data_IF_297216642936
#
_entry.id   IF_297216642936
#
_cell.length_a   1.000
_cell.length_b   1.000
_cell.length_c   1.000
_cell.angle_alpha   90.00
_cell.angle_beta   90.00
_cell.angle_gamma   90.00
#
_symmetry.space_group_name_H-M   'P 1'
#
loop_
_entity.id
_entity.type
_entity.pdbx_description
1 polymer ?
#
# COMPACT_ATOMS: atom_id res chain seq x y z
N UNK A 1 3.57 20.00 12.17
CA UNK A 1 3.16 18.70 12.76
C UNK A 1 3.43 18.07 13.44
N UNK A 2 2.73 17.80 14.59
CA UNK A 2 3.36 16.90 15.82
C UNK A 2 4.03 16.01 15.27
N UNK A 3 4.51 14.67 16.46
CA UNK A 3 5.41 13.23 16.24
C UNK A 3 4.22 12.24 15.63
N UNK A 4 2.82 12.95 16.14
CA UNK A 4 2.02 11.84 15.39
C UNK A 4 1.49 11.38 14.37
N UNK A 5 1.55 12.70 13.67
CA UNK A 5 0.96 13.17 12.36
C UNK A 5 2.33 13.22 11.20
N UNK A 6 3.29 13.08 11.58
CA UNK A 6 4.52 12.56 10.51
C UNK A 6 4.68 10.97 11.15
N UNK A 7 4.75 10.47 12.13
CA UNK A 7 4.53 9.15 11.81
C UNK A 7 3.42 8.15 11.00
N UNK A 8 2.34 8.93 10.49
CA UNK A 8 1.20 8.64 10.44
C UNK A 8 1.30 8.90 8.44
N UNK A 9 2.13 9.76 7.98
CA UNK A 9 2.81 10.37 6.91
C UNK A 9 3.65 9.19 6.61
N UNK A 10 4.78 8.51 7.58
CA UNK A 10 5.68 7.74 6.75
C UNK A 10 4.85 6.40 6.65
N UNK A 11 4.21 6.04 7.39
CA UNK A 11 3.66 4.90 7.50
C UNK A 11 2.57 4.68 5.96
N UNK A 12 2.13 5.73 5.70
CA UNK A 12 1.26 5.91 4.35
C UNK A 12 2.18 6.18 3.55
N UNK A 13 3.48 6.66 3.27
CA UNK A 13 4.21 6.34 2.59
C UNK A 13 4.90 5.11 2.21
N UNK A 14 5.35 4.72 2.84
CA UNK A 14 5.64 3.06 3.30
C UNK A 14 4.41 2.18 2.26
N UNK A 15 3.12 2.25 2.57
CA UNK A 15 2.28 1.40 2.18
C UNK A 15 1.95 2.32 0.52
N UNK A 16 2.22 3.24 0.48
CA UNK A 16 2.44 3.65 -0.99
C UNK A 16 3.24 2.98 -1.84
N UNK A 17 4.72 2.86 -1.41
CA UNK A 17 5.75 2.40 -1.86
C UNK A 17 5.01 0.77 -1.99
N UNK A 18 4.68 0.60 -1.25
CA UNK A 18 4.19 -1.26 -1.17
C UNK A 18 3.29 -1.56 -2.56
N UNK A 19 2.10 -0.95 -2.00
CA UNK A 19 1.18 -0.80 -2.74
C UNK A 19 1.39 -0.57 -4.68
N UNK A 20 2.83 0.42 -4.89
CA UNK A 20 2.54 0.28 -6.38
C UNK A 20 3.91 -0.94 -6.61
N UNK A 21 4.54 -1.50 -5.99
CA UNK A 21 5.47 -2.55 -6.19
C UNK A 21 4.42 -3.60 -6.74
N UNK A 22 3.48 -3.97 -5.82
CA UNK A 22 2.49 -4.68 -6.09
C UNK A 22 1.73 -4.94 -7.27
N UNK A 23 1.50 -3.38 -7.41
CA UNK A 23 0.76 -3.22 -8.96
C UNK A 23 1.45 -3.62 -10.08
N UNK A 24 2.99 -2.95 -9.75
CA UNK A 24 3.58 -2.78 -11.30
C UNK A 24 4.18 -4.07 -11.29
N UNK A 25 4.38 -4.98 -10.61
CA UNK A 25 5.31 -6.41 -10.44
C UNK A 25 4.00 -7.54 -10.01
N UNK A 26 3.24 -7.70 -9.67
CA UNK A 26 2.33 -8.90 -9.45
C UNK A 26 2.53 -10.08 -9.50
N UNK A 27 3.73 -10.30 -10.56
CA UNK A 27 4.29 -11.54 -10.51
C UNK A 27 5.22 -12.00 -9.62
N UNK A 28 5.79 -10.56 -9.60
CA UNK A 28 6.93 -10.92 -7.96
C UNK A 28 6.03 -11.21 -6.77
N UNK A 29 5.15 -10.06 -6.68
CA UNK A 29 4.38 -10.46 -5.57
C UNK A 29 3.65 -11.82 -5.15
N UNK A 30 3.16 -12.02 -6.61
CA UNK A 30 2.77 -14.13 -6.31
C UNK A 30 3.48 -14.58 -5.93
N UNK A 31 4.75 -14.34 -6.46
CA UNK A 31 6.08 -15.67 -5.92
C UNK A 31 6.47 -15.63 -4.64
N UNK A 32 6.06 -14.10 -4.04
CA UNK A 32 6.58 -13.90 -2.47
C UNK A 32 5.42 -14.24 -1.86
N UNK A 33 3.88 -14.15 -2.26
CA UNK A 33 2.28 -14.24 -1.44
C UNK A 33 2.26 -15.91 -1.46
N UNK A 34 2.99 -16.77 -2.36
CA UNK A 34 2.24 -18.32 -2.68
C UNK A 34 1.53 -18.61 -2.22
N UNK A 35 1.25 -18.13 -0.60
CA UNK A 35 0.66 -18.95 0.11
C UNK A 35 -0.44 -18.31 0.44
N UNK A 36 -1.29 -16.95 -0.37
CA UNK A 36 -1.81 -15.93 0.66
C UNK A 36 -2.85 -16.12 -1.05
N UNK A 37 -2.34 -15.31 -2.05
CA UNK A 37 -3.19 -14.93 -3.18
C UNK A 37 -3.18 -15.74 -4.30
N UNK A 38 -3.67 -16.49 -4.70
CA UNK A 38 -3.56 -17.56 -6.01
C UNK A 38 -4.08 -17.16 -6.99
N UNK A 39 -4.06 -16.03 -7.55
CA UNK A 39 -4.33 -14.84 -8.60
C UNK A 39 -3.93 -13.82 -9.02
N UNK A 40 -3.14 -13.46 -9.96
CA UNK A 40 -2.49 -11.80 -10.32
C UNK A 40 -3.93 -11.04 -10.54
N UNK A 41 -4.95 -11.42 -10.46
CA UNK A 41 -5.94 -10.67 -11.16
C UNK A 41 -6.68 -9.94 -9.53
N UNK A 42 -6.43 -10.89 -8.37
CA UNK A 42 -6.91 -10.22 -7.26
C UNK A 42 -5.95 -9.84 -6.51
N UNK A 43 -4.43 -10.01 -7.30
CA UNK A 43 -3.17 -9.49 -6.34
C UNK A 43 -3.66 -7.76 -6.78
N UNK A 44 -3.85 -7.71 -7.85
CA UNK A 44 -3.80 -6.26 -8.59
C UNK A 44 -5.09 -5.13 -7.92
N UNK A 45 -5.80 -6.03 -7.83
CA UNK A 45 -7.16 -5.81 -7.24
C UNK A 45 -7.10 -5.00 -5.40
N UNK A 46 -5.93 -6.05 -4.86
CA UNK A 46 -5.63 -5.73 -3.50
C UNK A 46 -4.76 -5.03 -3.63
N UNK A 47 -3.84 -4.90 -4.43
CA UNK A 47 -3.14 -3.06 -5.10
C UNK A 47 -3.45 -1.92 -4.67
N UNK A 48 -4.28 -1.98 -5.72
CA UNK A 48 -5.53 -0.71 -5.78
C UNK A 48 -6.05 -0.49 -4.68
N UNK A 49 -6.75 -1.38 -3.65
CA UNK A 49 -7.32 -1.29 -2.80
C UNK A 49 -6.25 -0.10 -1.46
N UNK A 50 -4.79 -1.32 -1.18
CA UNK A 50 -4.36 -0.47 -0.25
C UNK A 50 -3.69 0.61 -1.19
N UNK A 51 -3.53 0.97 -2.52
CA UNK A 51 -3.05 2.29 -2.79
C UNK A 51 -4.27 3.64 -2.41
N UNK A 52 -5.37 3.34 -2.66
CA UNK A 52 -6.71 4.11 -1.96
C UNK A 52 -6.31 4.59 -0.65
N UNK A 53 -6.01 3.18 0.17
CA UNK A 53 -5.84 3.21 1.50
C UNK A 53 -4.94 4.32 2.17
N UNK A 54 -3.65 4.10 1.33
CA UNK A 54 -2.27 4.80 1.47
C UNK A 54 -2.32 6.03 1.25
N UNK A 55 -3.17 6.62 0.59
CA UNK A 55 -3.50 7.57 0.23
C UNK A 55 -4.49 8.61 1.14
N UNK A 56 -4.75 7.92 1.43
CA UNK A 56 -6.24 8.46 2.36
C UNK A 56 -5.51 8.83 4.16
N UNK A 57 -5.02 7.47 4.42
CA UNK A 57 -3.65 7.65 5.55
C UNK A 57 -2.95 8.79 5.30
N UNK A 58 -2.02 9.30 4.01
CA UNK A 58 -1.18 10.64 4.23
C UNK A 58 -2.11 11.69 3.56
N UNK A 59 -3.30 11.70 3.81
CA UNK A 59 -4.44 12.75 3.44
C UNK A 59 -4.77 13.13 4.91
N UNK A 60 -4.96 12.28 5.74
CA UNK A 60 -5.37 12.42 7.09
C UNK A 60 -3.82 13.08 8.02
N UNK A 61 -3.06 12.37 8.09
CA UNK A 61 -1.38 12.64 8.27
C UNK A 61 -1.10 14.12 8.08
N UNK A 62 -1.44 14.50 6.70
CA UNK A 62 -1.13 16.11 6.80
C UNK A 62 -2.82 17.16 7.30
N UNK A 63 -3.44 16.78 7.46
CA UNK A 63 -4.60 17.44 8.25
C UNK A 63 -4.50 17.43 9.17
N UNK A 64 -3.50 16.72 10.40
CA UNK A 64 -3.31 16.61 11.60
C UNK A 64 -1.93 17.28 12.28
#
# INVERSE_FOLDING_TARGET
MGLPSNLIIIIGLLMLVESLIVFIFPNWTLNFGKKLLRNKKTIKKAGLIELIIAIVLILIGMNL
#
